data_IF_488423518262
#
_entry.id   IF_488423518262
#
_cell.length_a   1.000
_cell.length_b   1.000
_cell.length_c   1.000
_cell.angle_alpha   90.00
_cell.angle_beta   90.00
_cell.angle_gamma   90.00
#
_symmetry.space_group_name_H-M   'P 1'
#
loop_
_entity.id
_entity.type
_entity.pdbx_description
1 polymer ?
#
# COMPACT_ATOMS: atom_id res chain seq x y z
N UNK A 1 -30.15 5.66 4.40
CA UNK A 1 -30.44 5.60 5.61
C UNK A 1 -31.89 5.53 5.80
N UNK A 2 -32.78 6.90 5.67
CA UNK A 2 -34.28 7.36 5.92
C UNK A 2 -35.09 5.87 4.92
N UNK A 3 -34.87 6.33 3.50
CA UNK A 3 -35.24 5.21 2.17
C UNK A 3 -35.26 4.06 2.43
N UNK A 4 -34.01 3.16 2.89
CA UNK A 4 -33.45 1.59 3.40
C UNK A 4 -34.80 1.49 4.23
N UNK A 5 -34.49 2.00 5.48
CA UNK A 5 -35.42 2.17 6.63
C UNK A 5 -37.31 1.94 6.08
N UNK A 6 -37.53 2.86 5.47
CA UNK A 6 -38.77 2.54 4.81
C UNK A 6 -39.26 1.72 3.71
N UNK A 7 -38.21 0.97 2.95
CA UNK A 7 -38.31 0.01 2.44
C UNK A 7 -38.19 -1.23 2.90
N UNK A 8 -37.57 -1.40 3.88
CA UNK A 8 -37.65 -2.77 5.18
C UNK A 8 -38.93 -2.86 5.82
N UNK A 9 -39.34 -1.79 6.09
CA UNK A 9 -40.26 -1.74 7.27
C UNK A 9 -41.47 -2.33 6.15
N UNK A 10 -42.02 -1.29 4.74
CA UNK A 10 -43.00 -1.51 3.92
C UNK A 10 -42.56 -3.11 3.60
N UNK A 11 -41.98 -3.78 3.22
CA UNK A 11 -41.69 -4.95 3.23
C UNK A 11 -41.21 -6.39 4.31
N UNK A 12 -41.87 -5.77 5.16
CA UNK A 12 -41.62 -6.82 6.08
C UNK A 12 -42.80 -8.37 6.65
N UNK A 13 -42.61 -9.41 7.18
CA UNK A 13 -40.67 -9.56 7.22
C UNK A 13 -39.95 -10.40 6.01
N UNK A 14 -39.25 -9.55 5.52
CA UNK A 14 -37.75 -9.46 4.59
C UNK A 14 -36.61 -9.31 5.33
N UNK A 15 -35.73 -10.19 5.63
CA UNK A 15 -34.43 -10.12 5.90
C UNK A 15 -33.46 -8.95 5.21
N UNK A 16 -32.37 -8.99 5.61
CA UNK A 16 -31.65 -6.66 5.27
C UNK A 16 -30.42 -6.98 5.56
N UNK A 17 -29.49 -6.51 4.36
CA UNK A 17 -28.32 -6.03 4.43
C UNK A 17 -27.98 -4.86 3.57
N UNK A 18 -27.29 -3.93 4.41
CA UNK A 18 -26.80 -3.09 3.74
C UNK A 18 -25.63 -2.27 4.25
N UNK A 19 -24.54 -2.66 5.31
CA UNK A 19 -23.17 -2.71 5.92
C UNK A 19 -22.24 -3.12 5.21
N UNK A 20 -21.23 -2.55 4.34
CA UNK A 20 -19.72 -2.63 3.96
C UNK A 20 -19.01 -2.45 5.12
N UNK A 21 -17.67 -2.35 4.76
CA UNK A 21 -16.94 -2.39 5.88
C UNK A 21 -16.44 -0.80 6.47
N UNK A 22 -17.22 0.15 5.37
CA UNK A 22 -17.48 1.72 6.72
C UNK A 22 -18.65 1.07 7.57
N UNK A 23 -19.63 0.67 6.65
CA UNK A 23 -21.07 1.02 7.76
C UNK A 23 -20.78 0.23 8.42
N UNK A 24 -20.24 -1.02 9.00
CA UNK A 24 -19.68 -2.03 10.29
C UNK A 24 -19.27 -1.19 10.85
N UNK A 25 -18.20 -0.52 11.15
CA UNK A 25 -18.03 0.44 11.80
C UNK A 25 -18.65 2.04 11.96
N UNK A 26 -19.67 2.54 11.20
CA UNK A 26 -19.71 3.54 11.63
C UNK A 26 -21.58 3.79 12.04
N UNK A 27 -22.35 2.62 11.44
CA UNK A 27 -23.92 2.60 12.04
C UNK A 27 -24.19 1.17 12.41
N UNK A 28 -24.03 0.59 13.49
CA UNK A 28 -24.08 -0.66 14.32
C UNK A 28 -25.78 -0.77 14.10
N UNK A 29 -26.32 0.20 14.17
CA UNK A 29 -28.42 0.01 14.08
C UNK A 29 -28.25 -0.21 12.68
N UNK A 30 -27.45 -0.60 11.78
CA UNK A 30 -28.05 -0.92 10.33
C UNK A 30 -27.55 -2.36 10.28
N UNK A 31 -26.89 -3.05 11.20
CA UNK A 31 -26.04 -4.49 10.72
C UNK A 31 -27.28 -5.32 10.24
N UNK A 32 -28.08 -5.97 10.54
CA UNK A 32 -29.76 -6.27 10.04
C UNK A 32 -29.06 -7.55 10.20
N UNK A 33 -29.74 -8.90 9.49
CA UNK A 33 -29.72 -9.91 9.19
C UNK A 33 -27.98 -10.27 8.48
N UNK A 34 -27.83 -9.59 7.84
CA UNK A 34 -26.68 -9.95 7.21
C UNK A 34 -25.55 -8.68 7.10
N UNK A 35 -24.39 -8.60 7.62
CA UNK A 35 -23.04 -7.79 6.78
C UNK A 35 -22.14 -8.09 5.96
N UNK A 36 -21.80 -7.21 5.07
CA UNK A 36 -20.75 -7.93 3.98
C UNK A 36 -19.14 -6.79 3.93
N UNK A 37 -18.78 -7.26 5.11
CA UNK A 37 -17.23 -6.90 5.26
C UNK A 37 -16.12 -7.54 4.15
N UNK A 38 -15.82 -6.23 3.18
CA UNK A 38 -14.92 -6.23 1.98
C UNK A 38 -13.37 -6.08 2.72
N UNK A 39 -12.52 -4.82 2.55
CA UNK A 39 -11.16 -4.45 2.81
C UNK A 39 -10.58 -4.34 4.48
N UNK A 40 -11.82 -4.90 5.45
CA UNK A 40 -11.03 -4.63 6.38
C UNK A 40 -10.93 -6.60 6.91
N UNK A 41 -11.92 -7.27 6.06
CA UNK A 41 -11.18 -8.89 6.20
C UNK A 41 -10.01 -8.74 5.62
N UNK A 42 -9.03 -7.87 5.12
CA UNK A 42 -7.92 -7.97 4.37
C UNK A 42 -6.86 -6.91 5.20
N UNK A 43 -7.10 -6.21 6.50
CA UNK A 43 -6.64 -5.07 6.85
C UNK A 43 -6.50 -4.36 6.47
N UNK A 44 -7.28 -4.23 5.79
CA UNK A 44 -6.75 -2.21 4.91
C UNK A 44 -8.14 -1.15 5.32
N UNK A 45 -7.83 0.02 5.36
CA UNK A 45 -8.86 0.67 6.17
C UNK A 45 -9.87 0.92 5.21
N UNK A 46 -11.33 0.92 5.16
CA UNK A 46 -12.52 1.47 4.48
C UNK A 46 -12.44 3.45 3.97
N UNK A 47 -11.34 3.90 5.18
CA UNK A 47 -11.57 5.21 5.29
C UNK A 47 -10.34 5.87 5.26
N UNK A 48 -9.99 7.37 4.64
CA UNK A 48 -9.02 8.16 4.51
C UNK A 48 -8.66 8.75 5.47
N UNK A 49 -9.23 9.30 6.99
CA UNK A 49 -8.85 9.62 8.21
C UNK A 49 -8.35 8.82 9.36
N UNK A 50 -8.53 7.22 9.07
CA UNK A 50 -8.07 6.31 10.07
C UNK A 50 -7.42 4.90 9.06
N UNK A 51 -6.21 5.17 10.37
CA UNK A 51 -5.65 3.82 9.70
C UNK A 51 -6.01 2.57 10.02
N UNK A 52 -5.28 1.09 9.97
CA UNK A 52 -5.87 0.32 10.33
C UNK A 52 -5.66 -0.09 11.49
N UNK A 53 -4.34 0.73 12.37
CA UNK A 53 -4.26 0.75 13.97
C UNK A 53 -5.74 1.11 14.70
N UNK A 54 -6.10 2.43 14.06
CA UNK A 54 -6.86 3.19 14.95
C UNK A 54 -8.36 1.76 15.10
N UNK A 55 -8.63 1.80 13.56
CA UNK A 55 -9.82 0.08 13.47
C UNK A 55 -9.21 -1.27 14.42
N UNK A 56 -8.04 -1.18 14.73
CA UNK A 56 -7.91 -2.59 15.44
C UNK A 56 -7.46 -3.55 14.36
N UNK A 57 -7.61 -3.45 13.27
CA UNK A 57 -7.67 -4.06 12.48
C UNK A 57 -5.99 -5.01 11.58
N UNK A 58 -5.68 -6.10 11.53
CA UNK A 58 -4.33 -6.49 11.15
C UNK A 58 -3.85 -6.19 9.70
N UNK A 59 -2.93 -6.15 8.96
CA UNK A 59 -2.91 -6.05 7.51
C UNK A 59 -2.48 -7.55 7.55
N UNK A 60 -2.81 -8.05 6.28
CA UNK A 60 -3.03 -9.42 6.39
C UNK A 60 -1.89 -9.17 5.04
N UNK A 61 -2.05 -8.83 3.72
CA UNK A 61 -0.74 -8.99 2.51
C UNK A 61 0.08 -7.85 3.05
N UNK A 62 1.44 -8.81 2.84
CA UNK A 62 2.80 -8.12 2.46
C UNK A 62 3.21 -8.70 1.23
N UNK A 63 3.89 -7.55 0.75
CA UNK A 63 4.51 -7.35 -0.48
C UNK A 63 5.77 -6.87 -0.37
N UNK A 64 6.45 -7.61 -0.87
CA UNK A 64 8.15 -7.99 -0.55
C UNK A 64 8.77 -8.14 -1.70
N UNK A 65 10.29 -7.52 -1.97
CA UNK A 65 10.91 -7.87 -2.91
C UNK A 65 12.60 -7.87 -2.31
N UNK A 66 13.78 -7.97 -2.77
CA UNK A 66 15.10 -7.92 -2.51
C UNK A 66 15.63 -6.84 -3.19
N UNK A 67 16.81 -6.74 -2.23
CA UNK A 67 18.11 -5.34 -3.29
C UNK A 67 18.87 -6.75 -3.57
N UNK A 68 18.78 -5.89 -5.22
CA UNK A 68 19.61 -6.42 -6.38
C UNK A 68 20.86 -5.91 -6.45
N UNK A 69 21.05 -4.49 -6.22
CA UNK A 69 21.92 -3.62 -6.45
C UNK A 69 22.00 -2.70 -5.86
N UNK A 70 23.67 -2.27 -5.22
CA UNK A 70 23.75 -1.40 -4.49
C UNK A 70 24.88 -0.37 -5.56
N UNK A 71 24.39 1.12 -5.10
CA UNK A 71 24.99 2.07 -5.58
C UNK A 71 25.72 3.18 -4.84
N UNK A 72 26.60 3.81 -5.16
CA UNK A 72 26.90 5.13 -4.08
C UNK A 72 26.83 6.12 -5.48
N UNK A 73 26.44 7.05 -5.22
CA UNK A 73 25.94 8.45 -6.03
C UNK A 73 26.54 9.65 -5.29
N UNK A 74 27.59 10.66 -6.52
CA UNK A 74 27.64 12.21 -5.53
C UNK A 74 26.78 13.08 -6.19
N UNK A 75 26.82 14.11 -5.03
CA UNK A 75 25.80 15.62 -5.33
C UNK A 75 25.63 15.52 -7.01
N UNK A 76 24.72 15.81 -7.42
CA UNK A 76 24.51 16.28 -8.70
C UNK A 76 24.04 15.29 -9.54
N UNK A 77 24.56 13.67 -9.67
CA UNK A 77 24.02 12.59 -9.66
C UNK A 77 22.51 12.55 -9.88
N UNK A 78 22.06 12.00 -11.09
CA UNK A 78 20.67 11.62 -11.43
C UNK A 78 20.13 10.50 -11.24
N UNK A 79 18.87 10.19 -10.66
CA UNK A 79 18.53 8.72 -10.66
C UNK A 79 17.23 8.38 -11.40
N UNK A 80 17.23 7.40 -12.46
CA UNK A 80 16.29 6.66 -13.10
C UNK A 80 15.73 7.32 -14.19
N UNK A 81 14.55 6.69 -14.87
CA UNK A 81 14.40 7.30 -15.99
C UNK A 81 14.10 8.54 -16.04
N UNK A 82 14.16 9.60 -16.95
CA UNK A 82 13.60 10.97 -17.00
C UNK A 82 14.24 11.69 -16.02
N UNK A 83 15.09 11.55 -15.51
CA UNK A 83 16.13 12.26 -13.68
C UNK A 83 15.57 13.32 -13.58
N UNK A 84 14.49 12.77 -12.98
CA UNK A 84 13.26 13.62 -11.67
C UNK A 84 13.86 13.61 -10.58
N UNK A 85 15.02 12.96 -9.69
CA UNK A 85 15.17 12.99 -8.91
C UNK A 85 16.92 13.12 -9.13
N UNK A 86 17.25 14.13 -8.57
CA UNK A 86 18.85 14.66 -8.06
C UNK A 86 19.55 14.40 -7.06
N UNK A 87 20.46 13.62 -6.72
CA UNK A 87 21.14 13.98 -5.26
C UNK A 87 21.41 15.72 -5.10
N UNK A 88 21.23 15.79 -3.83
CA UNK A 88 21.98 16.75 -3.28
C UNK A 88 22.70 16.91 -2.28
N UNK A 89 23.17 15.72 -1.56
CA UNK A 89 24.60 15.64 -1.29
C UNK A 89 24.80 13.98 -1.94
N UNK A 90 26.17 13.32 -1.60
CA UNK A 90 26.58 11.83 -1.67
C UNK A 90 25.53 11.19 -1.02
N UNK A 91 25.26 9.93 -1.34
CA UNK A 91 23.66 9.06 -1.12
C UNK A 91 24.56 7.71 -1.56
N UNK A 92 23.66 6.60 -0.32
CA UNK A 92 23.65 5.12 -1.04
C UNK A 92 22.64 4.79 -0.99
N UNK A 93 22.08 4.72 -2.58
CA UNK A 93 21.02 4.03 -3.35
C UNK A 93 21.19 2.44 -3.53
N UNK A 94 20.12 1.92 -3.11
CA UNK A 94 19.66 0.33 -3.62
C UNK A 94 18.51 0.24 -4.72
N UNK A 95 18.88 -0.74 -5.54
CA UNK A 95 18.02 -1.40 -6.61
C UNK A 95 17.34 -2.82 -6.14
N UNK A 96 15.57 -2.20 -6.00
CA UNK A 96 14.92 -3.25 -5.42
C UNK A 96 14.11 -4.28 -7.02
N UNK A 97 14.28 -5.30 -6.62
CA UNK A 97 13.44 -6.11 -8.08
C UNK A 97 11.67 -6.53 -8.25
N UNK A 98 11.45 -5.12 -8.19
CA UNK A 98 9.92 -4.82 -8.26
C UNK A 98 9.92 -3.24 -9.20
N UNK A 99 8.36 -3.75 -9.79
CA UNK A 99 8.11 -2.55 -10.41
C UNK A 99 7.06 -2.73 -11.14
N UNK A 100 6.49 -1.39 -11.64
CA UNK A 100 5.23 -1.72 -12.47
C UNK A 100 4.32 -3.18 -13.21
N UNK A 101 5.77 -3.68 -13.39
CA UNK A 101 5.04 -5.20 -14.45
C UNK A 101 5.02 -5.58 -12.91
N UNK A 102 5.29 -5.74 -11.91
CA UNK A 102 4.65 -6.63 -10.63
C UNK A 102 2.85 -5.90 -10.17
N UNK A 103 2.48 -5.53 -10.86
CA UNK A 103 1.79 -4.18 -10.35
C UNK A 103 2.23 -2.92 -9.14
N UNK A 104 3.62 -2.92 -9.40
CA UNK A 104 3.74 -1.84 -8.07
C UNK A 104 2.89 -0.20 -8.54
N UNK A 105 2.82 0.68 -7.88
CA UNK A 105 2.21 2.05 -8.87
C UNK A 105 3.49 2.52 -9.12
N UNK A 106 3.50 3.45 -10.62
CA UNK A 106 4.59 3.65 -11.32
C UNK A 106 4.27 4.98 -11.13
N UNK A 107 3.07 6.11 -10.71
CA UNK A 107 3.11 7.45 -11.04
C UNK A 107 2.69 7.79 -9.47
N UNK A 108 3.45 8.86 -8.97
CA UNK A 108 2.93 8.88 -7.32
C UNK A 108 3.25 11.21 -7.36
N UNK A 109 2.39 11.13 -6.47
CA UNK A 109 1.81 12.53 -6.17
C UNK A 109 2.64 13.28 -4.92
N UNK A 110 2.93 12.77 -4.09
CA UNK A 110 4.31 13.12 -3.16
C UNK A 110 4.73 11.66 -2.64
N UNK A 111 5.72 12.03 -2.01
CA UNK A 111 6.95 10.69 -1.45
C UNK A 111 6.85 9.92 -0.96
N UNK A 112 6.88 8.47 -1.61
CA UNK A 112 6.55 7.40 -1.41
C UNK A 112 7.64 6.77 -0.98
N UNK A 113 7.32 5.24 0.01
CA UNK A 113 8.37 4.94 0.89
C UNK A 113 8.46 3.51 0.79
N UNK A 114 9.39 3.05 1.20
CA UNK A 114 9.14 1.30 1.44
C UNK A 114 10.30 0.94 2.66
N UNK A 115 9.70 -0.24 3.65
CA UNK A 115 10.50 -0.17 4.56
C UNK A 115 11.68 -1.22 4.54
N UNK A 116 12.72 -1.37 5.27
CA UNK A 116 13.52 -2.18 5.53
C UNK A 116 13.99 -1.87 7.21
N UNK A 117 13.99 -3.17 8.07
CA UNK A 117 14.02 -3.38 8.77
C UNK A 117 13.24 -2.24 9.47
N UNK A 118 12.31 -2.45 9.33
CA UNK A 118 10.80 -1.37 9.76
C UNK A 118 11.32 0.27 9.73
N UNK A 119 12.34 0.28 8.99
CA UNK A 119 12.77 1.82 8.78
C UNK A 119 12.29 2.60 7.45
N UNK A 120 12.25 3.50 7.40
CA UNK A 120 11.26 3.93 6.00
C UNK A 120 12.87 4.11 4.80
N UNK A 121 12.49 3.94 4.00
CA UNK A 121 13.37 4.00 3.08
C UNK A 121 12.61 5.01 1.64
N UNK A 122 12.79 6.18 1.11
CA UNK A 122 12.23 7.03 0.33
C UNK A 122 12.28 6.54 -0.98
N UNK A 123 11.34 6.40 -1.92
CA UNK A 123 11.94 5.84 -3.23
C UNK A 123 12.25 7.17 -3.97
N UNK A 124 13.32 6.96 -4.95
CA UNK A 124 13.66 8.13 -5.80
C UNK A 124 14.02 7.83 -7.29
N UNK A 125 13.27 8.55 -7.51
CA UNK A 125 13.08 8.79 -9.07
C UNK A 125 11.91 8.34 -9.47
N UNK A 126 12.04 7.55 -10.74
CA UNK A 126 10.66 7.17 -11.29
C UNK A 126 10.82 5.50 -11.25
N UNK A 127 9.99 4.74 -10.67
CA UNK A 127 9.36 3.24 -10.64
C UNK A 127 9.54 3.16 -12.42
N UNK A 128 9.91 2.05 -12.56
CA UNK A 128 10.55 1.76 -13.95
C UNK A 128 9.17 0.20 -14.04
N UNK A 129 9.66 -0.67 -15.11
CA UNK A 129 8.71 -1.91 -15.29
C UNK A 129 8.84 -2.83 -14.11
N UNK A 130 10.79 -3.24 -13.78
CA UNK A 130 11.02 -4.30 -13.18
C UNK A 130 12.12 -4.00 -11.55
N UNK A 131 12.53 -2.48 -11.53
CA UNK A 131 13.12 -2.29 -10.62
C UNK A 131 12.40 -0.63 -10.23
N UNK A 132 12.63 -0.23 -8.74
CA UNK A 132 12.82 0.77 -8.02
C UNK A 132 14.01 0.90 -7.71
N UNK A 133 14.65 2.12 -7.31
CA UNK A 133 15.81 2.96 -6.74
C UNK A 133 15.00 3.41 -5.42
N UNK A 134 15.65 3.30 -4.30
CA UNK A 134 15.56 3.83 -3.25
C UNK A 134 16.86 4.15 -2.20
N UNK A 135 16.76 5.22 -1.41
CA UNK A 135 17.45 6.13 -0.40
C UNK A 135 17.41 5.10 0.51
N UNK A 136 19.21 4.56 0.63
CA UNK A 136 19.37 3.55 1.87
C UNK A 136 20.35 4.25 2.79
N UNK A 137 21.01 5.53 2.60
CA UNK A 137 22.19 6.72 2.93
C UNK A 137 21.77 5.99 4.80
N UNK A 138 23.45 5.61 5.02
CA UNK A 138 23.06 5.43 6.67
C UNK A 138 22.59 4.18 7.02
N UNK A 139 22.03 3.36 6.28
CA UNK A 139 21.40 2.13 7.03
C UNK A 139 22.55 1.17 6.53
N UNK A 140 22.50 -0.30 6.82
CA UNK A 140 22.69 -1.54 6.71
C UNK A 140 22.27 -2.02 5.62
N UNK A 141 22.74 -2.16 4.81
CA UNK A 141 22.11 -2.65 3.52
C UNK A 141 23.08 -3.65 2.58
N UNK A 142 22.29 -4.81 2.19
CA UNK A 142 23.04 -5.82 1.61
C UNK A 142 22.23 -6.28 0.41
N UNK A 143 22.85 -7.07 -0.72
CA UNK A 143 22.20 -8.24 -1.72
C UNK A 143 21.33 -9.05 -1.09
N UNK A 144 19.96 -9.47 -2.04
CA UNK A 144 19.28 -10.11 -0.99
C UNK A 144 18.57 -9.31 0.25
N UNK A 145 18.71 -8.20 0.52
CA UNK A 145 18.18 -7.27 1.92
C UNK A 145 16.11 -7.38 1.24
N UNK A 146 15.69 -8.09 2.31
CA UNK A 146 14.25 -8.08 1.86
C UNK A 146 13.90 -6.50 1.65
N UNK A 147 12.77 -6.00 1.52
CA UNK A 147 12.19 -4.65 1.19
C UNK A 147 10.81 -5.21 1.30
N UNK A 148 10.31 -4.27 2.13
CA UNK A 148 8.57 -4.29 2.40
C UNK A 148 7.69 -3.24 1.66
N UNK A 149 7.67 -3.03 0.79
CA UNK A 149 6.61 -2.18 -0.25
C UNK A 149 5.43 -1.78 0.08
N UNK A 150 4.76 -3.06 0.77
CA UNK A 150 4.04 -2.90 2.10
C UNK A 150 3.22 -4.01 2.60
N UNK A 151 2.69 -3.82 3.71
CA UNK A 151 2.72 -4.53 4.94
C UNK A 151 2.90 -4.52 6.57
N UNK A 152 2.69 -4.79 7.68
CA UNK A 152 2.94 -3.88 8.87
C UNK A 152 3.59 -3.02 9.36
N UNK A 153 4.93 -2.89 8.38
CA UNK A 153 5.80 -1.47 8.38
C UNK A 153 5.79 -0.37 7.32
N UNK A 154 5.03 -0.84 6.69
CA UNK A 154 4.56 0.15 5.82
C UNK A 154 2.70 -0.03 4.94
N UNK A 155 2.18 0.99 5.39
CA UNK A 155 0.65 0.66 5.35
C UNK A 155 0.64 0.91 3.59
N UNK A 156 -0.43 -0.15 3.35
CA UNK A 156 -0.84 -0.13 1.29
C UNK A 156 -1.71 1.56 1.67
N UNK A 157 -2.50 1.88 2.71
CA UNK A 157 -3.03 3.09 2.70
C UNK A 157 -2.22 4.38 2.37
N UNK A 158 -1.04 4.17 2.83
CA UNK A 158 -0.28 5.25 3.11
C UNK A 158 0.68 4.86 1.51
N UNK A 159 0.61 3.74 0.76
CA UNK A 159 1.47 3.66 -0.35
C UNK A 159 0.15 4.41 -1.60
N UNK A 160 -1.10 4.29 -1.06
CA UNK A 160 -2.02 4.76 -2.03
C UNK A 160 -2.26 6.20 -1.93
N UNK A 161 -2.02 6.87 -0.61
CA UNK A 161 -2.16 8.68 -0.51
C UNK A 161 -0.94 9.01 -1.28
N UNK A 162 0.12 8.14 -1.45
CA UNK A 162 1.02 9.02 -1.66
C UNK A 162 1.00 8.84 -3.15
N UNK A 163 0.57 7.12 -4.07
CA UNK A 163 0.15 7.28 -5.46
C UNK A 163 -0.82 8.16 -6.02
N UNK A 164 -2.09 8.71 -5.15
CA UNK A 164 -3.19 9.42 -4.98
C UNK A 164 -4.33 8.40 -5.66
N UNK A 165 -4.95 7.44 -5.00
CA UNK A 165 -5.77 6.27 -4.61
C UNK A 165 -6.10 5.91 -3.53
N UNK A 166 -6.40 4.44 -3.72
CA UNK A 166 -6.91 3.79 -2.32
C UNK A 166 -6.80 2.52 -2.70
N UNK A 167 -6.00 2.12 -0.71
CA UNK A 167 -5.54 0.38 -1.10
C UNK A 167 -6.25 -0.31 -1.64
N UNK A 168 -7.49 -0.31 -1.87
CA UNK A 168 -8.55 -1.71 -2.59
C UNK A 168 -7.76 -1.46 -4.24
N UNK A 169 -7.09 -0.35 -5.00
CA UNK A 169 -7.06 -0.59 -5.83
C UNK A 169 -5.40 -1.12 -6.37
N UNK A 170 -4.54 -0.69 -4.99
CA UNK A 170 -3.33 -1.28 -4.80
C UNK A 170 -3.48 -3.03 -4.64
N UNK A 171 -4.12 -3.58 -3.56
CA UNK A 171 -4.47 -4.70 -3.14
C UNK A 171 -4.89 -5.77 -4.91
N UNK A 172 -6.11 -4.91 -5.43
CA UNK A 172 -6.30 -5.72 -6.99
C UNK A 172 -5.34 -5.95 -8.20
N UNK A 173 -4.47 -4.72 -8.26
CA UNK A 173 -4.27 -4.00 -9.81
C UNK A 173 -2.40 -5.04 -9.54
N UNK A 174 -2.04 -6.09 -8.57
CA UNK A 174 -0.94 -7.01 -9.04
C UNK A 174 -1.22 -7.74 -10.02
N UNK A 175 0.13 -8.22 -10.87
CA UNK A 175 -0.01 -8.97 -12.04
C UNK A 175 0.39 -10.50 -11.51
N UNK A 176 0.12 -11.14 -12.57
CA UNK A 176 1.17 -12.80 -12.03
C UNK A 176 2.34 -12.97 -11.73
N UNK A 177 3.20 -11.73 -11.94
CA UNK A 177 4.80 -12.24 -11.72
C UNK A 177 4.86 -12.58 -10.36
N UNK A 178 4.28 -11.71 -9.24
CA UNK A 178 4.58 -11.83 -8.34
C UNK A 178 4.57 -13.59 -7.90
N UNK A 179 5.26 -14.28 -6.79
CA UNK A 179 4.81 -15.48 -6.20
C UNK A 179 3.83 -15.61 -4.90
N UNK A 180 2.71 -15.81 -4.73
CA UNK A 180 2.00 -16.08 -3.82
C UNK A 180 2.59 -17.02 -2.46
N UNK A 181 2.64 -16.59 -1.36
CA UNK A 181 2.83 -17.65 -0.54
C UNK A 181 1.71 -17.15 0.64
N UNK A 182 1.21 -18.12 1.10
CA UNK A 182 0.22 -18.38 2.78
C UNK A 182 1.42 -18.71 3.68
N UNK A 183 1.18 -17.82 4.44
CA UNK A 183 1.73 -17.81 5.91
C UNK A 183 0.79 -17.93 7.29
#
# INVERSE_FOLDING_TARGET
>A
KQQFLQVKQACDPVLASCCNSAAIYKWPELHFDYVRPGIMLYGASPFADKTVHDLDLKPVMTFSAEVIALNHIQTNEHVGYGSTFCATQAMDIAIVSIGYGDGYPRAYIKQNYVAIDKQLCAVVGRVSMDMIAIDVTGKQVKLGTPVELWGPHRLVDDVADANGTIGYELLCRLSNRPTRKST
#
